data_IF_339291420134
#
_entry.id   IF_339291420134
#
_cell.length_a   1.000
_cell.length_b   1.000
_cell.length_c   1.000
_cell.angle_alpha   90.00
_cell.angle_beta   90.00
_cell.angle_gamma   90.00
#
_symmetry.space_group_name_H-M   'P 1'
#
loop_
_entity.id
_entity.type
_entity.pdbx_description
1 polymer ?
#
# COMPACT_ATOMS: atom_id res chain seq x y z
N UNK A 1 4.92 17.05 36.10
CA UNK A 1 4.74 15.79 37.09
C UNK A 1 5.05 14.69 35.89
N UNK A 2 6.24 14.32 36.51
CA UNK A 2 6.50 12.49 35.47
C UNK A 2 4.80 11.64 35.44
N UNK A 3 4.98 10.73 34.63
CA UNK A 3 4.49 9.42 34.84
C UNK A 3 4.53 9.03 36.23
N UNK A 4 6.34 8.79 36.90
CA UNK A 4 6.48 8.20 37.86
C UNK A 4 5.98 8.85 39.01
N UNK A 5 6.00 9.73 39.39
CA UNK A 5 5.23 11.00 40.07
C UNK A 5 3.73 10.86 40.17
N UNK A 6 3.17 10.71 38.98
CA UNK A 6 1.28 10.41 38.86
C UNK A 6 1.10 8.98 39.34
N UNK A 7 1.56 8.11 39.13
CA UNK A 7 2.00 6.59 39.43
C UNK A 7 2.14 6.65 41.52
N UNK A 8 3.09 7.30 41.84
CA UNK A 8 3.34 7.41 43.26
C UNK A 8 1.90 7.90 43.89
N UNK A 9 1.09 9.08 43.32
CA UNK A 9 0.37 9.75 43.88
C UNK A 9 -1.23 8.40 44.00
N UNK A 10 -1.01 8.12 42.76
CA UNK A 10 -1.92 6.88 42.56
C UNK A 10 -1.52 6.10 43.63
N UNK A 11 -0.67 5.49 44.15
CA UNK A 11 -0.54 4.40 45.12
C UNK A 11 -0.91 5.17 46.57
N UNK A 12 -0.62 5.99 46.69
CA UNK A 12 -1.11 6.76 47.96
C UNK A 12 -2.47 6.85 48.04
N UNK A 13 -3.14 7.55 47.03
CA UNK A 13 -4.60 7.67 47.30
C UNK A 13 -4.90 6.37 47.32
N UNK A 14 -4.63 5.41 46.86
CA UNK A 14 -4.98 3.66 47.18
C UNK A 14 -5.13 3.47 48.59
N UNK A 15 -3.99 3.89 49.43
CA UNK A 15 -3.65 3.59 50.71
C UNK A 15 -4.89 4.08 51.33
N UNK A 16 -4.60 5.93 51.52
CA UNK A 16 -5.62 6.34 52.36
C UNK A 16 -7.13 5.78 52.00
N UNK A 17 -7.86 5.24 50.91
CA UNK A 17 -8.67 4.64 51.07
C UNK A 17 -9.03 3.06 51.72
N UNK A 18 -7.68 2.35 51.48
CA UNK A 18 -7.72 1.02 52.22
C UNK A 18 -7.81 1.38 53.97
N UNK A 19 -7.59 2.54 54.49
CA UNK A 19 -7.17 2.56 55.72
C UNK A 19 -8.47 2.93 56.32
N UNK A 20 -9.62 3.82 55.68
CA UNK A 20 -10.95 3.83 55.94
C UNK A 20 -11.65 4.72 57.10
N UNK A 21 -10.66 5.80 56.49
CA UNK A 21 -10.98 7.36 57.60
C UNK A 21 -12.26 8.28 57.37
N UNK A 22 -13.17 8.51 57.70
CA UNK A 22 -13.99 9.39 57.16
C UNK A 22 -13.64 10.78 57.19
N UNK A 23 -12.46 10.98 57.59
CA UNK A 23 -11.73 12.29 57.95
C UNK A 23 -10.70 12.82 56.74
N UNK A 24 -10.68 11.85 55.78
CA UNK A 24 -9.79 11.84 54.86
C UNK A 24 -9.96 12.64 53.40
N UNK A 25 -11.57 13.02 53.34
CA UNK A 25 -11.88 13.25 52.27
C UNK A 25 -11.30 14.64 51.81
N UNK A 26 -10.61 15.69 52.32
CA UNK A 26 -10.39 16.83 51.66
C UNK A 26 -8.72 16.29 51.09
N UNK A 27 -8.25 14.93 51.73
CA UNK A 27 -6.61 14.82 51.30
C UNK A 27 -7.12 13.62 49.90
N UNK A 28 -7.87 12.85 49.76
CA UNK A 28 -8.18 12.64 48.52
C UNK A 28 -8.75 13.19 47.91
N UNK A 29 -9.78 14.41 47.82
CA UNK A 29 -10.10 15.64 46.97
C UNK A 29 -8.67 16.14 46.51
N UNK A 30 -7.49 16.55 47.19
CA UNK A 30 -6.72 17.01 47.09
C UNK A 30 -5.53 16.18 45.84
N UNK A 31 -5.87 14.88 46.07
CA UNK A 31 -5.08 13.85 45.27
C UNK A 31 -5.55 14.17 44.00
N UNK A 32 -6.90 14.13 44.04
CA UNK A 32 -7.97 13.57 42.81
C UNK A 32 -7.15 14.96 41.54
N UNK A 33 -7.15 16.22 42.17
CA UNK A 33 -7.28 17.33 41.97
C UNK A 33 -6.04 17.30 41.05
N UNK A 34 -4.41 16.87 41.77
CA UNK A 34 -3.67 16.72 41.24
C UNK A 34 -3.25 16.20 39.93
N UNK A 35 -3.80 14.37 39.94
CA UNK A 35 -3.92 14.12 38.82
C UNK A 35 -4.86 14.34 37.62
N UNK A 36 -5.88 14.74 37.78
CA UNK A 36 -6.27 15.38 36.91
C UNK A 36 -5.83 16.37 36.39
N UNK A 37 -5.08 17.47 36.92
CA UNK A 37 -4.13 18.16 36.61
C UNK A 37 -2.90 18.06 35.75
N UNK A 38 -2.70 16.97 36.20
CA UNK A 38 -1.34 16.41 35.28
C UNK A 38 -2.03 15.28 34.20
N UNK A 39 -2.60 15.29 33.99
CA UNK A 39 -3.27 14.07 32.85
C UNK A 39 -3.88 15.45 31.52
N UNK A 40 -4.65 16.67 32.53
CA UNK A 40 -4.69 17.21 31.63
C UNK A 40 -3.60 17.91 30.85
N UNK A 41 -2.51 18.67 31.53
CA UNK A 41 -1.26 19.08 31.00
C UNK A 41 -0.27 18.08 29.80
N UNK A 42 -0.36 16.36 30.09
CA UNK A 42 -0.06 15.50 29.31
C UNK A 42 -1.16 15.35 27.86
N UNK A 43 -2.17 15.39 28.31
CA UNK A 43 -3.60 16.06 26.87
C UNK A 43 -3.14 16.86 25.95
N UNK A 44 -2.57 17.94 26.33
CA UNK A 44 -2.35 19.43 25.21
C UNK A 44 -1.03 19.04 25.16
N UNK A 45 0.30 18.30 25.76
CA UNK A 45 0.68 17.59 25.28
C UNK A 45 1.10 17.38 23.60
N UNK A 46 -0.09 16.26 23.97
CA UNK A 46 -0.05 15.05 22.62
C UNK A 46 -0.70 15.88 21.99
N UNK A 47 -2.02 16.82 22.36
CA UNK A 47 -2.66 17.38 20.93
C UNK A 47 -1.92 18.21 19.80
N UNK A 48 -0.66 18.82 20.93
CA UNK A 48 0.75 20.16 20.27
C UNK A 48 1.29 18.78 19.09
N UNK A 49 1.72 17.40 19.81
CA UNK A 49 2.15 16.93 18.94
C UNK A 49 1.57 16.40 17.40
N UNK A 50 0.13 16.43 17.95
CA UNK A 50 0.06 15.52 16.44
C UNK A 50 -0.54 16.62 15.70
N UNK A 51 -0.81 18.10 16.43
CA UNK A 51 -0.73 19.16 15.07
C UNK A 51 0.55 19.21 14.20
N UNK A 52 1.52 19.01 15.08
CA UNK A 52 3.09 19.00 14.08
C UNK A 52 3.14 17.67 13.34
N UNK A 53 2.74 16.54 13.66
CA UNK A 53 2.59 15.62 12.85
C UNK A 53 1.38 15.93 11.61
N UNK A 54 0.58 16.38 11.45
CA UNK A 54 -0.49 17.02 10.61
C UNK A 54 0.47 17.71 9.81
N UNK A 55 1.39 19.13 9.73
CA UNK A 55 1.78 19.56 9.39
C UNK A 55 3.10 19.11 8.92
N UNK A 56 4.21 17.75 9.16
CA UNK A 56 5.05 16.88 8.84
C UNK A 56 3.96 15.84 7.56
N UNK A 57 2.98 15.67 7.54
CA UNK A 57 2.50 15.10 6.45
C UNK A 57 2.35 15.40 5.55
N UNK A 58 1.26 17.28 5.97
CA UNK A 58 1.14 18.05 4.67
C UNK A 58 2.53 18.44 4.14
N UNK A 59 3.60 18.55 4.47
CA UNK A 59 4.90 19.21 4.33
C UNK A 59 5.45 17.63 3.46
N UNK A 60 5.28 16.43 3.42
CA UNK A 60 5.44 15.40 2.96
C UNK A 60 4.83 15.23 1.44
N UNK A 61 3.53 15.50 2.05
CA UNK A 61 2.70 15.25 0.48
C UNK A 61 3.37 16.46 -0.20
N UNK A 62 3.81 17.71 -0.28
CA UNK A 62 3.74 18.77 -1.29
C UNK A 62 5.45 18.66 -1.93
N UNK A 63 6.42 18.26 -0.65
CA UNK A 63 7.83 17.42 -1.04
C UNK A 63 7.29 16.11 -2.35
N UNK A 64 6.84 15.35 -2.19
CA UNK A 64 6.61 14.40 -2.77
C UNK A 64 5.99 15.04 -4.45
N UNK A 65 5.42 15.80 -4.36
CA UNK A 65 4.46 16.49 -5.75
C UNK A 65 5.78 17.51 -6.48
N UNK A 66 6.42 18.10 -5.50
CA UNK A 66 7.32 19.01 -6.15
C UNK A 66 9.04 18.50 -6.47
N UNK A 67 9.27 17.22 -5.81
CA UNK A 67 10.22 16.49 -6.77
C UNK A 67 9.76 15.58 -7.90
N UNK A 68 8.45 15.68 -8.39
CA UNK A 68 8.53 15.06 -9.48
C UNK A 68 8.50 13.40 -9.87
N UNK A 69 8.72 12.89 -8.27
CA UNK A 69 8.68 11.56 -8.15
C UNK A 69 7.86 10.86 -8.41
N UNK A 70 6.55 11.25 -8.95
CA UNK A 70 5.55 10.22 -9.88
C UNK A 70 6.27 10.04 -11.46
N UNK A 71 7.28 10.81 -11.84
CA UNK A 71 7.76 9.58 -13.32
C UNK A 71 9.24 9.04 -12.82
N UNK A 72 9.45 9.17 -11.56
CA UNK A 72 10.59 7.57 -11.19
C UNK A 72 10.07 6.86 -10.27
N UNK A 73 8.83 6.66 -10.36
CA UNK A 73 8.57 5.52 -9.39
C UNK A 73 7.59 4.24 -10.57
N UNK A 74 8.06 3.28 -10.71
CA UNK A 74 7.62 2.19 -11.43
C UNK A 74 6.64 2.10 -11.05
N UNK A 75 5.41 1.71 -12.02
CA UNK A 75 3.75 1.59 -11.40
C UNK A 75 4.18 0.47 -10.80
N UNK A 76 3.08 0.23 -10.05
CA UNK A 76 3.16 -0.91 -8.88
C UNK A 76 2.54 -2.00 -9.66
N UNK A 77 1.46 -1.32 -10.51
CA UNK A 77 0.92 -3.10 -11.74
C UNK A 77 2.27 -3.35 -12.50
N UNK A 78 2.50 -2.58 -12.89
CA UNK A 78 4.29 -3.31 -13.54
C UNK A 78 5.51 -3.95 -13.01
N UNK A 79 5.44 -3.93 -11.68
CA UNK A 79 6.16 -4.74 -10.57
C UNK A 79 5.13 -5.61 -10.01
N UNK A 80 4.20 -5.68 -10.02
CA UNK A 80 3.03 -6.72 -9.97
C UNK A 80 3.35 -7.92 -10.93
N UNK A 81 3.07 -7.54 -12.49
CA UNK A 81 3.17 -7.97 -13.52
C UNK A 81 4.57 -8.83 -13.65
N UNK A 82 5.94 -8.09 -13.20
CA UNK A 82 6.83 -8.28 -13.20
C UNK A 82 7.23 -9.94 -12.58
N UNK A 83 6.68 -9.96 -10.49
CA UNK A 83 6.75 -10.50 -9.93
C UNK A 83 6.47 -11.85 -10.82
N UNK A 84 4.88 -11.88 -11.05
CA UNK A 84 3.99 -13.09 -11.58
C UNK A 84 4.54 -13.78 -12.96
N UNK A 85 5.59 -12.81 -13.85
CA UNK A 85 5.79 -12.95 -15.26
C UNK A 85 5.57 -14.54 -15.61
N UNK A 86 6.71 -15.29 -14.79
CA UNK A 86 6.81 -16.78 -14.67
C UNK A 86 5.36 -17.30 -15.15
N UNK A 87 4.53 -17.50 -13.69
CA UNK A 87 3.21 -17.76 -13.65
C UNK A 87 2.44 -17.83 -14.88
N UNK A 88 1.86 -16.02 -14.68
CA UNK A 88 1.33 -15.53 -16.13
C UNK A 88 1.64 -16.74 -17.38
N UNK A 89 2.70 -16.70 -17.74
CA UNK A 89 3.39 -17.22 -18.74
C UNK A 89 3.20 -18.91 -18.90
N UNK A 90 2.91 -19.35 -17.71
CA UNK A 90 2.67 -21.13 -17.64
C UNK A 90 1.49 -21.07 -17.73
N UNK A 91 0.23 -20.56 -17.48
CA UNK A 91 -0.85 -20.76 -16.64
C UNK A 91 -1.62 -20.54 -17.53
N UNK A 92 -1.66 -19.52 -18.64
CA UNK A 92 -2.70 -18.85 -19.28
C UNK A 92 -3.12 -19.14 -20.82
N UNK A 93 -4.19 -19.30 -21.10
CA UNK A 93 -4.44 -19.51 -22.25
C UNK A 93 -4.93 -18.14 -22.97
N UNK A 94 -4.18 -17.64 -24.03
CA UNK A 94 -4.35 -15.95 -24.18
C UNK A 94 -5.36 -15.47 -24.94
N UNK A 95 -5.98 -16.35 -25.74
CA UNK A 95 -7.13 -16.31 -26.99
C UNK A 95 -8.01 -15.52 -26.37
N UNK A 96 -8.65 -16.02 -25.36
CA UNK A 96 -10.42 -14.95 -24.85
C UNK A 96 -9.45 -14.32 -23.57
N UNK A 97 -8.70 -13.55 -23.74
CA UNK A 97 -8.24 -12.57 -22.93
C UNK A 97 -7.56 -11.36 -23.82
N UNK A 98 -7.46 -12.14 -24.81
CA UNK A 98 -6.84 -10.88 -25.99
C UNK A 98 -8.18 -10.42 -26.23
N UNK A 99 -8.85 -10.93 -26.76
CA UNK A 99 -9.76 -10.87 -27.56
C UNK A 99 -11.00 -9.61 -26.46
N UNK A 100 -11.13 -10.46 -25.54
CA UNK A 100 -11.04 -9.21 -24.42
C UNK A 100 -10.65 -7.86 -24.30
N UNK A 101 -9.60 -7.81 -24.17
CA UNK A 101 -8.84 -6.70 -23.88
C UNK A 101 -8.62 -5.72 -25.56
N UNK A 102 -8.83 -6.33 -26.07
CA UNK A 102 -8.71 -5.64 -27.70
C UNK A 102 -10.41 -4.96 -27.76
N UNK A 103 -11.33 -5.48 -27.25
CA UNK A 103 -12.54 -4.96 -26.95
C UNK A 103 -12.73 -3.99 -25.55
N UNK A 104 -11.50 -3.91 -24.93
CA UNK A 104 -11.78 -3.03 -23.88
C UNK A 104 -10.89 -1.72 -24.49
N UNK A 105 -10.21 -1.65 -25.60
CA UNK A 105 -9.36 -0.92 -26.22
C UNK A 105 -7.53 -1.16 -25.65
N UNK A 106 -7.50 -1.62 -24.47
CA UNK A 106 -6.67 -2.07 -24.07
C UNK A 106 -5.32 -2.67 -25.23
N UNK A 107 -5.83 -3.70 -26.06
CA UNK A 107 -5.02 -4.01 -26.93
C UNK A 107 -5.69 -3.48 -28.47
N UNK A 108 -4.14 -3.44 -29.62
CA UNK A 108 -5.11 -3.09 -30.82
C UNK A 108 -5.39 -4.43 -31.47
N UNK A 109 -6.36 -4.67 -32.33
CA UNK A 109 -6.37 -5.92 -33.28
C UNK A 109 -4.50 -6.47 -33.98
N UNK A 110 -4.33 -4.98 -34.47
CA UNK A 110 -2.97 -5.26 -34.89
C UNK A 110 -2.00 -6.46 -33.32
N UNK A 111 -1.85 -5.99 -32.10
CA UNK A 111 -1.74 -6.43 -31.42
C UNK A 111 -2.13 -7.83 -31.00
N UNK A 112 -3.36 -8.10 -31.36
CA UNK A 112 -4.03 -9.14 -31.57
C UNK A 112 -3.85 -10.42 -32.93
N UNK A 113 -3.44 -9.85 -33.71
CA UNK A 113 -2.59 -10.85 -34.81
C UNK A 113 -1.21 -11.00 -34.29
N UNK A 114 -0.39 -10.23 -33.90
CA UNK A 114 0.87 -10.17 -33.75
C UNK A 114 0.94 -11.62 -32.52
N UNK A 115 0.02 -11.59 -31.37
CA UNK A 115 -0.01 -12.21 -30.45
C UNK A 115 -0.39 -13.63 -30.82
N UNK A 116 -1.46 -13.76 -31.81
CA UNK A 116 -2.19 -15.12 -32.18
C UNK A 116 -1.16 -15.77 -33.60
N UNK A 117 -0.16 -14.83 -34.07
CA UNK A 117 0.85 -15.62 -35.41
C UNK A 117 1.89 -16.43 -34.42
N UNK A 118 1.96 -15.78 -33.00
CA UNK A 118 3.24 -16.77 -32.50
C UNK A 118 2.87 -18.65 -32.44
N UNK A 119 3.91 -19.26 -32.83
CA UNK A 119 4.18 -20.61 -32.54
C UNK A 119 3.45 -21.53 -31.36
N UNK A 120 3.62 -20.84 -30.53
CA UNK A 120 3.69 -21.46 -28.86
C UNK A 120 2.70 -20.67 -28.03
N UNK A 121 1.65 -21.22 -26.89
CA UNK A 121 1.18 -20.23 -25.83
C UNK A 121 2.35 -19.32 -24.92
N UNK A 122 3.58 -20.22 -24.70
CA UNK A 122 4.18 -19.51 -23.94
C UNK A 122 4.84 -18.47 -24.86
N UNK A 123 4.84 -18.27 -25.79
CA UNK A 123 5.39 -16.86 -26.92
C UNK A 123 4.53 -16.02 -26.74
N UNK A 124 2.83 -16.46 -27.27
CA UNK A 124 1.67 -15.59 -27.27
C UNK A 124 1.90 -14.73 -26.05
N UNK A 125 1.93 -15.58 -24.47
CA UNK A 125 2.06 -15.05 -23.20
C UNK A 125 3.40 -13.99 -23.27
N UNK A 126 4.71 -14.10 -23.52
CA UNK A 126 5.23 -13.63 -23.44
C UNK A 126 4.97 -12.13 -24.20
N UNK A 127 4.66 -11.69 -25.21
CA UNK A 127 4.41 -11.08 -26.45
C UNK A 127 3.07 -10.18 -25.36
N UNK A 128 1.64 -10.91 -25.20
CA UNK A 128 0.86 -10.45 -23.88
C UNK A 128 1.47 -9.48 -23.21
N UNK A 129 2.32 -10.16 -22.57
CA UNK A 129 2.94 -9.38 -21.29
C UNK A 129 3.71 -8.24 -21.81
N UNK A 130 4.20 -8.60 -22.66
CA UNK A 130 5.68 -7.18 -23.12
C UNK A 130 4.45 -6.20 -23.45
N UNK A 131 3.38 -6.47 -23.94
CA UNK A 131 2.00 -5.55 -24.38
C UNK A 131 1.18 -4.69 -23.09
N UNK A 132 1.09 -5.80 -21.98
CA UNK A 132 0.47 -5.14 -20.76
C UNK A 132 1.63 -4.83 -19.83
N UNK A 133 2.76 -4.60 -20.08
CA UNK A 133 4.21 -3.93 -19.14
C UNK A 133 3.68 -2.17 -20.18
N UNK A 134 3.61 -2.14 -20.89
CA UNK A 134 2.96 -1.00 -21.55
C UNK A 134 2.34 0.11 -21.87
N UNK A 135 0.80 -0.80 -21.33
CA UNK A 135 -0.30 -0.53 -20.79
C UNK A 135 -0.26 0.34 -19.68
N UNK A 136 -1.44 1.59 -19.55
CA UNK A 136 -2.07 2.15 -17.66
C UNK A 136 -2.15 0.90 -17.36
N UNK A 137 -2.47 1.53 -15.82
CA UNK A 137 -2.71 1.18 -14.92
C UNK A 137 -4.53 0.65 -15.12
N UNK A 138 -5.40 1.67 -15.57
CA UNK A 138 -6.25 0.48 -16.40
C UNK A 138 -6.54 -0.37 -17.26
N UNK A 139 -5.49 -0.13 -18.13
CA UNK A 139 -5.08 -1.68 -18.64
C UNK A 139 -4.87 -2.98 -17.99
N UNK A 140 -4.18 -2.98 -17.17
CA UNK A 140 -3.72 -3.59 -15.69
C UNK A 140 -5.11 -4.28 -15.70
N UNK A 141 -6.04 -3.32 -15.00
CA UNK A 141 -7.03 -3.66 -14.18
C UNK A 141 -8.40 -4.38 -15.41
N UNK A 142 -8.47 -3.94 -16.57
CA UNK A 142 -8.76 -5.00 -17.45
C UNK A 142 -8.51 -6.56 -17.83
N UNK A 143 -7.50 -6.70 -17.90
CA UNK A 143 -6.18 -7.56 -17.63
C UNK A 143 -6.50 -8.58 -16.35
N UNK A 144 -6.62 -8.26 -15.19
CA UNK A 144 -7.32 -8.59 -14.32
C UNK A 144 -8.72 -9.05 -14.10
N UNK A 145 -9.79 -8.56 -15.03
CA UNK A 145 -11.18 -8.29 -14.89
C UNK A 145 -11.58 -9.75 -16.19
N UNK A 146 -10.59 -9.50 -17.45
CA UNK A 146 -10.26 -11.07 -18.34
C UNK A 146 -9.95 -12.19 -16.96
N UNK A 147 -8.98 -12.18 -16.45
CA UNK A 147 -8.73 -13.35 -15.89
C UNK A 147 -9.49 -13.67 -14.92
N UNK A 148 -10.77 -12.86 -13.99
CA UNK A 148 -11.69 -13.37 -13.54
C UNK A 148 -13.02 -13.78 -13.68
N UNK A 149 -13.12 -13.40 -15.48
CA UNK A 149 -14.45 -13.92 -15.94
C UNK A 149 -14.17 -15.84 -16.53
N UNK A 150 -12.78 -16.04 -16.31
CA UNK A 150 -12.65 -17.65 -16.39
C UNK A 150 -12.28 -18.20 -14.88
N UNK A 151 -13.61 -18.75 -14.09
CA UNK A 151 -12.83 -19.72 -12.93
C UNK A 151 -11.62 -20.32 -12.84
N UNK A 152 -11.05 -20.43 -13.93
CA UNK A 152 -9.45 -21.24 -13.79
C UNK A 152 -8.35 -20.24 -13.61
N UNK A 153 -8.70 -18.76 -14.10
CA UNK A 153 -7.55 -17.80 -13.52
C UNK A 153 -8.01 -17.11 -12.59
N UNK A 154 -8.97 -17.37 -11.78
CA UNK A 154 -9.49 -16.34 -10.43
C UNK A 154 -8.34 -16.39 -9.17
N UNK A 155 -8.10 -17.20 -9.12
CA UNK A 155 -6.46 -17.44 -7.75
C UNK A 155 -5.21 -17.14 -8.42
N UNK A 156 -5.16 -17.15 -10.12
CA UNK A 156 -4.07 -16.13 -10.59
C UNK A 156 -4.05 -14.84 -10.43
N UNK A 157 -5.41 -14.48 -10.50
CA UNK A 157 -5.58 -12.87 -10.79
C UNK A 157 -5.50 -12.00 -9.34
N UNK A 158 -6.18 -12.70 -8.57
CA UNK A 158 -5.61 -12.50 -6.76
C UNK A 158 -4.60 -12.25 -6.36
N UNK A 159 -3.77 -13.62 -6.69
CA UNK A 159 -2.39 -13.67 -6.64
C UNK A 159 -1.79 -12.38 -7.16
N UNK A 160 -1.93 -11.58 -8.23
CA UNK A 160 -1.32 -10.85 -8.92
C UNK A 160 -1.56 -9.58 -8.39
N UNK A 161 -3.09 -9.88 -7.87
CA UNK A 161 -3.52 -8.02 -7.31
C UNK A 161 -2.86 -8.19 -6.21
N UNK A 162 -3.04 -9.12 -5.54
CA UNK A 162 -2.32 -9.29 -3.71
C UNK A 162 -0.61 -9.55 -3.81
N UNK A 163 0.06 -9.30 -5.02
CA UNK A 163 1.51 -9.21 -4.61
C UNK A 163 1.95 -8.18 -4.24
N UNK A 164 3.24 -8.18 -2.85
CA UNK A 164 3.43 -7.38 -2.50
C UNK A 164 4.59 -7.06 -2.83
N UNK A 165 4.57 -5.84 -3.47
CA UNK A 165 5.44 -5.06 -4.15
C UNK A 165 6.76 -4.65 -3.36
N UNK A 166 7.84 -4.25 -3.02
CA UNK A 166 8.83 -3.56 -2.17
C UNK A 166 9.74 -2.51 -2.68
N UNK A 167 10.10 -1.79 -2.29
CA UNK A 167 11.25 -0.76 -2.82
C UNK A 167 11.75 -0.95 -3.55
N UNK A 168 12.56 -2.59 -3.57
CA UNK A 168 13.79 -2.57 -3.99
C UNK A 168 12.73 -3.36 -5.59
N UNK A 169 11.96 -4.00 -5.67
CA UNK A 169 11.32 -4.90 -7.08
C UNK A 169 11.50 -3.35 -7.70
N UNK A 170 10.70 -2.24 -7.22
CA UNK A 170 10.34 -0.85 -8.38
C UNK A 170 12.16 -0.24 -8.65
N UNK A 171 13.03 -0.77 -7.67
CA UNK A 171 14.04 0.56 -8.24
C UNK A 171 14.97 -0.73 -9.26
N UNK A 172 14.98 -2.31 -9.14
CA UNK A 172 15.41 -2.89 -9.54
C UNK A 172 14.96 -2.94 -11.87
N UNK A 173 13.23 -2.42 -11.29
CA UNK A 173 12.48 -2.21 -12.80
C UNK A 173 13.14 -1.26 -13.56
N UNK A 174 13.35 0.06 -12.85
CA UNK A 174 13.97 1.28 -13.57
C UNK A 174 15.40 0.74 -14.11
N UNK A 175 16.06 -0.15 -13.46
CA UNK A 175 17.37 0.20 -14.21
C UNK A 175 17.55 -0.98 -15.28
N UNK A 176 16.65 -1.55 -15.96
CA UNK A 176 15.98 -2.60 -17.29
C UNK A 176 15.60 -1.81 -17.85
N UNK A 177 14.92 -0.42 -17.59
CA UNK A 177 14.00 0.19 -19.30
C UNK A 177 15.25 1.46 -19.46
N UNK A 178 16.49 1.84 -18.61
CA UNK A 178 17.73 1.99 -19.18
C UNK A 178 18.17 1.70 -20.24
N UNK A 179 17.94 0.35 -20.50
CA UNK A 179 18.77 -0.25 -21.70
C UNK A 179 17.71 -0.56 -23.05
N UNK A 180 16.77 -0.24 -22.81
CA UNK A 180 15.72 -0.83 -24.45
C UNK A 180 15.21 0.76 -25.46
N UNK A 181 16.14 1.32 -25.26
CA UNK A 181 16.50 2.76 -25.77
C UNK A 181 17.38 2.78 -26.98
N UNK A 182 18.07 1.86 -27.66
CA UNK A 182 19.65 2.10 -28.19
C UNK A 182 18.63 1.02 -29.47
N UNK A 183 18.43 0.84 -30.30
CA UNK A 183 18.07 0.46 -31.51
C UNK A 183 17.36 1.62 -32.44
#
# INVERSE_FOLDING_TARGET
MSFAETTKILAESRKVIEDGNENNTATLLTLILSVVTSVEHSIKKIESGMESIEKIKTTVTLLSADLRLSDYTVPVYKARLQKNYSSIIASIIPKDIVDYLITCDVLTIGDGQIIDHCESEEQKNRKLMDKLLRTSEEGFGEFLKALREDTEYQELADQIENTKVTHVDISTIQSCNKYTHRY
#
